data_IF_894242830016
#
_entry.id   IF_894242830016
#
_cell.length_a   1.000
_cell.length_b   1.000
_cell.length_c   1.000
_cell.angle_alpha   90.00
_cell.angle_beta   90.00
_cell.angle_gamma   90.00
#
_symmetry.space_group_name_H-M   'P 1'
#
loop_
_entity.id
_entity.type
_entity.pdbx_description
1 polymer ?
#
# COMPACT_ATOMS: atom_id res chain seq x y z
N UNK A 1 16.53 -10.37 -13.35
CA UNK A 1 16.25 -9.22 -12.00
C UNK A 1 15.53 -9.74 -11.44
N UNK A 2 15.75 -10.37 -9.69
CA UNK A 2 15.14 -11.28 -8.97
C UNK A 2 15.07 -10.39 -7.24
N UNK A 3 15.54 -8.99 -7.40
CA UNK A 3 15.76 -8.07 -6.23
C UNK A 3 14.18 -7.33 -5.72
N UNK A 4 13.11 -7.25 -6.53
CA UNK A 4 11.87 -6.55 -6.29
C UNK A 4 11.59 -6.54 -5.39
N UNK A 5 10.57 -7.66 -5.42
CA UNK A 5 9.70 -8.55 -4.45
C UNK A 5 9.97 -8.61 -2.78
N UNK A 6 11.02 -9.08 -2.16
CA UNK A 6 11.67 -8.97 -1.30
C UNK A 6 11.28 -7.61 -0.33
N UNK A 7 11.34 -6.53 -1.08
CA UNK A 7 11.51 -5.15 -0.73
C UNK A 7 9.74 -4.54 -0.45
N UNK A 8 9.40 -4.86 -1.73
CA UNK A 8 8.04 -4.89 -1.57
C UNK A 8 7.17 -5.61 -0.13
N UNK A 9 7.28 -7.07 -0.08
CA UNK A 9 6.90 -7.58 1.29
C UNK A 9 7.60 -7.25 2.75
N UNK A 10 8.79 -6.98 2.71
CA UNK A 10 8.93 -5.98 3.61
C UNK A 10 8.52 -4.30 4.16
N UNK A 11 7.99 -3.55 2.82
CA UNK A 11 7.09 -3.03 2.99
C UNK A 11 5.89 -3.10 3.43
N UNK A 12 5.32 -4.27 3.04
CA UNK A 12 3.61 -4.13 3.50
C UNK A 12 3.63 -4.41 4.99
N UNK A 13 4.57 -5.45 5.28
CA UNK A 13 4.63 -5.95 7.03
C UNK A 13 5.03 -4.91 7.63
N UNK A 14 5.88 -3.86 7.54
CA UNK A 14 5.69 -3.09 8.48
C UNK A 14 4.64 -2.02 8.14
N UNK A 15 3.90 -1.64 7.31
CA UNK A 15 2.54 -1.16 6.88
C UNK A 15 1.45 -1.44 7.74
N UNK A 16 1.27 -3.16 7.37
CA UNK A 16 0.63 -4.06 8.24
C UNK A 16 0.66 -3.83 9.86
N UNK A 17 1.90 -3.71 10.28
CA UNK A 17 2.46 -3.53 11.74
C UNK A 17 2.24 -2.37 12.44
N UNK A 18 2.21 -1.35 11.79
CA UNK A 18 2.20 0.31 11.54
C UNK A 18 0.64 0.22 11.84
N UNK A 19 -0.31 -0.68 11.41
CA UNK A 19 -1.94 -0.32 11.22
C UNK A 19 -2.57 0.40 10.28
N UNK A 20 -1.67 0.82 8.65
CA UNK A 20 -1.86 0.85 7.71
C UNK A 20 -2.74 0.34 7.20
N UNK A 21 -4.02 0.81 6.68
CA UNK A 21 -5.20 0.02 5.88
C UNK A 21 -4.88 1.06 4.20
N UNK A 22 -4.66 -0.21 3.33
CA UNK A 22 -5.37 0.41 1.89
C UNK A 22 -6.26 -0.23 1.18
N UNK A 23 -6.95 0.75 0.73
CA UNK A 23 -8.50 0.17 -0.22
C UNK A 23 -8.04 1.16 -1.59
N UNK A 24 -8.10 0.55 -2.66
CA UNK A 24 -8.82 1.00 -3.70
C UNK A 24 -9.91 1.30 -3.84
N UNK A 25 -10.10 2.48 -4.31
CA UNK A 25 -11.16 3.33 -4.29
C UNK A 25 -11.62 3.75 -5.78
N UNK A 26 -12.65 4.17 -5.91
CA UNK A 26 -13.25 4.21 -7.41
C UNK A 26 -12.75 5.23 -8.20
N UNK A 27 -12.49 5.30 -9.41
CA UNK A 27 -11.14 6.15 -10.04
C UNK A 27 -9.75 5.33 -10.28
N UNK A 28 -9.52 4.38 -9.75
CA UNK A 28 -8.40 3.06 -9.42
C UNK A 28 -7.48 4.18 -8.69
N UNK A 29 -7.76 4.86 -7.51
CA UNK A 29 -6.88 5.32 -6.71
C UNK A 29 -6.64 4.63 -5.68
N UNK A 30 -5.60 4.91 -4.53
CA UNK A 30 -5.39 4.15 -3.51
C UNK A 30 -5.40 5.35 -2.55
N UNK A 31 -6.37 4.68 -1.41
CA UNK A 31 -7.00 5.50 -0.36
C UNK A 31 -6.29 4.51 1.11
N UNK A 32 -5.02 5.55 1.42
CA UNK A 32 -4.37 4.86 2.71
C UNK A 32 -4.73 5.84 3.83
N UNK A 33 -5.01 4.57 5.01
CA UNK A 33 -5.43 5.08 6.78
C UNK A 33 -4.64 4.72 7.32
N UNK A 34 -3.80 5.47 8.01
CA UNK A 34 -3.09 4.67 9.29
C UNK A 34 -3.92 4.81 10.47
N UNK A 35 -3.14 4.38 11.50
CA UNK A 35 -3.57 3.81 12.82
C UNK A 35 -4.47 5.20 14.06
N UNK A 36 -3.92 6.69 13.34
CA UNK A 36 -4.18 7.35 13.98
C UNK A 36 -5.42 7.99 13.07
N UNK A 37 -5.70 7.18 12.08
CA UNK A 37 -7.08 7.97 11.28
C UNK A 37 -6.94 8.56 10.20
N UNK A 38 -5.25 9.26 10.10
CA UNK A 38 -4.80 10.05 8.87
C UNK A 38 -4.81 9.49 7.66
N UNK A 39 -5.62 10.19 6.72
CA UNK A 39 -6.35 9.78 5.31
C UNK A 39 -5.19 10.15 4.35
N UNK A 40 -4.64 9.85 3.35
CA UNK A 40 -3.92 9.88 2.27
C UNK A 40 -4.83 9.18 1.05
N UNK A 41 -5.03 10.19 -0.02
CA UNK A 41 -5.36 9.39 -1.24
C UNK A 41 -4.41 9.82 -2.47
N UNK A 42 -3.99 8.88 -3.09
CA UNK A 42 -2.77 9.24 -4.25
C UNK A 42 -3.22 8.11 -5.34
N UNK A 43 -2.17 8.06 -6.65
CA UNK A 43 -2.07 7.36 -7.14
C UNK A 43 -1.60 5.62 -6.65
N UNK A 44 -2.17 5.00 -6.95
CA UNK A 44 -1.34 3.16 -6.72
C UNK A 44 -0.16 3.80 -7.45
N UNK A 45 1.18 2.79 -6.91
CA UNK A 45 2.44 2.33 -7.66
C UNK A 45 1.96 1.50 -8.50
N UNK A 46 2.60 1.02 -9.61
CA UNK A 46 2.28 -0.30 -10.17
C UNK A 46 2.18 -1.52 -9.43
N UNK A 47 3.44 -1.53 -8.74
CA UNK A 47 3.97 -2.83 -7.70
C UNK A 47 2.60 -2.99 -6.72
N UNK A 48 1.50 -1.78 -6.48
CA UNK A 48 0.38 -2.07 -5.57
C UNK A 48 -0.59 -2.84 -6.04
N UNK A 49 -1.14 -2.80 -7.28
CA UNK A 49 -1.79 -3.03 -8.32
C UNK A 49 -1.51 -4.65 -8.64
N UNK A 50 -0.66 -4.81 -9.00
CA UNK A 50 -0.10 -6.13 -9.23
C UNK A 50 0.27 -7.01 -8.56
N UNK A 51 0.10 -6.74 -6.93
CA UNK A 51 0.84 -7.44 -5.78
C UNK A 51 -0.91 -7.94 -4.69
N UNK A 52 -2.07 -7.40 -5.47
CA UNK A 52 -3.45 -7.58 -4.75
C UNK A 52 -4.60 -9.16 -5.62
#
# INVERSE_FOLDING_TARGET
MKLSLRKVALKKQVEEEAGVKKEVIPGGRLKITDRDGNVIIREPYPWEVEGN
#
